data_IF_923760015962
#
_entry.id   IF_923760015962
#
_cell.length_a   1.000
_cell.length_b   1.000
_cell.length_c   1.000
_cell.angle_alpha   90.00
_cell.angle_beta   90.00
_cell.angle_gamma   90.00
#
_symmetry.space_group_name_H-M   'P 1'
#
loop_
_entity.id
_entity.type
_entity.pdbx_description
1 polymer ?
#
# COMPACT_ATOMS: atom_id res chain seq x y z
N UNK A 1 -15.16 -30.28 0.99
CA UNK A 1 -15.44 -29.51 -0.14
C UNK A 1 -15.28 -28.18 0.05
N UNK A 2 -14.53 -27.79 -0.84
CA UNK A 2 -14.43 -26.30 -1.28
C UNK A 2 -15.56 -25.63 -1.50
N UNK A 3 -15.86 -24.73 -0.87
CA UNK A 3 -16.65 -23.51 -1.61
C UNK A 3 -16.66 -23.05 -2.81
N UNK A 4 -17.36 -23.34 -3.26
CA UNK A 4 -17.40 -22.46 -5.11
C UNK A 4 -18.73 -21.25 -4.77
N UNK A 5 -17.67 -20.21 -4.31
CA UNK A 5 -17.94 -19.19 -5.06
C UNK A 5 -18.43 -18.92 -6.45
N UNK A 6 -19.62 -17.99 -6.98
CA UNK A 6 -19.87 -18.73 -8.05
C UNK A 6 -19.08 -17.23 -9.28
N UNK A 7 -18.49 -17.63 -9.84
CA UNK A 7 -17.94 -16.99 -10.63
C UNK A 7 -18.49 -16.27 -11.42
N UNK A 8 -18.57 -14.33 -10.97
CA UNK A 8 -18.96 -13.61 -11.87
C UNK A 8 -18.44 -13.25 -13.13
N UNK A 9 -19.22 -12.96 -13.83
CA UNK A 9 -18.07 -13.03 -15.53
C UNK A 9 -17.18 -11.84 -15.42
N UNK A 10 -17.06 -10.87 -14.69
CA UNK A 10 -16.15 -9.87 -14.07
C UNK A 10 -14.86 -10.18 -13.82
N UNK A 11 -14.67 -11.32 -13.13
CA UNK A 11 -13.70 -12.21 -12.16
C UNK A 11 -12.09 -12.21 -13.51
N UNK A 12 -12.67 -12.72 -14.32
CA UNK A 12 -11.71 -13.63 -15.17
C UNK A 12 -10.74 -12.25 -16.07
N UNK A 13 -11.80 -11.23 -16.26
CA UNK A 13 -11.24 -9.92 -17.06
C UNK A 13 -10.24 -9.17 -16.31
N UNK A 14 -10.91 -9.19 -14.47
CA UNK A 14 -9.81 -8.66 -13.78
C UNK A 14 -8.75 -9.20 -13.39
N UNK A 15 -8.77 -10.60 -13.45
CA UNK A 15 -7.35 -12.04 -13.84
C UNK A 15 -6.80 -11.20 -14.73
N UNK A 16 -6.77 -11.31 -16.01
CA UNK A 16 -6.64 -11.24 -17.10
C UNK A 16 -5.93 -9.33 -16.74
N UNK A 17 -6.45 -8.29 -16.70
CA UNK A 17 -5.81 -7.05 -16.18
C UNK A 17 -4.35 -7.36 -15.67
N UNK A 18 -4.89 -7.76 -14.76
CA UNK A 18 -3.63 -8.09 -13.16
C UNK A 18 -2.62 -8.84 -14.21
N UNK A 19 -2.71 -10.15 -14.80
CA UNK A 19 -1.58 -10.71 -15.57
C UNK A 19 -0.72 -10.26 -16.66
N UNK A 20 -1.75 -8.97 -17.28
CA UNK A 20 -0.99 -8.41 -18.41
C UNK A 20 -0.70 -7.02 -18.15
N UNK A 21 -1.15 -6.74 -17.13
CA UNK A 21 -1.05 -5.47 -16.67
C UNK A 21 -0.19 -4.62 -15.52
N UNK A 22 -0.37 -6.05 -14.93
CA UNK A 22 0.81 -5.95 -13.75
C UNK A 22 -0.51 -5.22 -12.59
N UNK A 23 -1.83 -5.04 -12.80
CA UNK A 23 -2.47 -4.01 -11.91
C UNK A 23 -4.18 -4.58 -12.28
N UNK A 24 -5.20 -4.61 -12.07
CA UNK A 24 -6.66 -4.28 -11.84
C UNK A 24 -7.41 -3.61 -10.95
N UNK A 25 -8.49 -2.78 -10.91
CA UNK A 25 -9.43 -2.49 -10.63
C UNK A 25 -11.04 -3.30 -10.23
N UNK A 26 -11.52 -3.54 -9.09
CA UNK A 26 -12.58 -3.99 -8.92
C UNK A 26 -13.70 -2.95 -8.37
N UNK A 27 -14.74 -2.56 -8.97
CA UNK A 27 -15.43 -1.87 -8.89
C UNK A 27 -16.68 -2.01 -7.40
N UNK A 28 -16.76 -1.75 -6.80
CA UNK A 28 -17.84 -1.56 -5.71
C UNK A 28 -17.96 -3.39 -5.07
N UNK A 29 -16.36 -3.73 -4.39
CA UNK A 29 -16.12 -4.56 -3.70
C UNK A 29 -16.63 -4.98 -2.46
N UNK A 30 -16.53 -3.33 -2.05
CA UNK A 30 -16.83 -3.24 -0.61
C UNK A 30 -18.79 -2.39 -0.88
N UNK A 31 -19.49 -2.92 0.00
CA UNK A 31 -20.86 -2.33 -0.19
C UNK A 31 -20.98 -0.97 0.41
N UNK A 32 -21.81 -0.06 0.31
CA UNK A 32 -21.50 0.88 1.22
C UNK A 32 -21.70 1.47 3.07
N UNK A 33 -22.80 0.32 3.31
CA UNK A 33 -22.42 -0.39 4.69
C UNK A 33 -21.25 -0.70 5.06
N UNK A 34 -20.76 -1.13 4.69
CA UNK A 34 -19.24 -2.22 5.00
C UNK A 34 -17.81 -1.24 5.16
N UNK A 35 -18.35 -0.19 4.13
CA UNK A 35 -17.30 0.64 3.83
C UNK A 35 -17.49 1.85 4.87
N UNK A 36 -18.86 1.93 5.81
CA UNK A 36 -19.21 3.09 7.12
C UNK A 36 -18.04 2.13 8.16
N UNK A 37 -18.76 0.98 8.09
CA UNK A 37 -18.00 0.10 9.55
C UNK A 37 -16.62 0.19 9.21
N UNK A 38 -16.12 -0.04 8.06
CA UNK A 38 -14.23 0.13 7.79
C UNK A 38 -13.96 1.39 8.40
N UNK A 39 -14.68 2.15 8.31
CA UNK A 39 -14.49 3.83 8.26
C UNK A 39 -13.98 4.19 9.79
N UNK A 40 -15.27 3.72 10.20
CA UNK A 40 -15.84 3.66 11.74
C UNK A 40 -14.15 3.01 12.55
N UNK A 41 -14.22 2.07 12.28
CA UNK A 41 -12.87 1.14 12.79
C UNK A 41 -11.63 1.97 12.52
N UNK A 42 -11.27 2.53 11.53
CA UNK A 42 -10.25 3.02 11.59
C UNK A 42 -10.23 4.53 11.84
N UNK A 43 -11.11 5.18 12.20
CA UNK A 43 -11.37 6.31 13.39
C UNK A 43 -11.48 5.75 14.71
N UNK A 44 -11.66 4.64 15.34
CA UNK A 44 -11.76 3.74 16.28
C UNK A 44 -10.22 3.78 16.98
N UNK A 45 -9.28 2.81 15.77
CA UNK A 45 -8.27 3.05 15.89
C UNK A 45 -7.03 3.63 16.12
N UNK A 46 -7.09 5.04 15.22
CA UNK A 46 -6.51 6.18 15.42
C UNK A 46 -6.73 7.00 16.73
N UNK A 47 -8.13 6.91 17.27
CA UNK A 47 -8.54 7.71 18.56
C UNK A 47 -7.62 6.96 19.51
N UNK A 48 -7.30 5.27 19.51
CA UNK A 48 -6.83 4.57 20.59
C UNK A 48 -5.11 5.35 21.17
N UNK A 49 -4.84 5.23 22.26
CA UNK A 49 -3.82 5.51 22.66
C UNK A 49 -2.71 4.65 22.41
N UNK A 50 -1.93 4.72 21.44
CA UNK A 50 -0.83 4.73 20.26
C UNK A 50 0.71 4.31 21.32
N UNK A 51 0.66 4.04 22.88
CA UNK A 51 2.13 4.24 23.14
C UNK A 51 2.99 3.20 23.22
N UNK A 52 1.82 1.84 22.66
CA UNK A 52 2.44 0.96 22.85
C UNK A 52 3.42 0.36 21.36
N UNK A 53 2.59 1.32 20.40
CA UNK A 53 3.06 0.91 19.20
C UNK A 53 4.87 1.12 19.08
N UNK A 54 5.45 0.06 17.95
CA UNK A 54 6.78 -0.05 17.43
C UNK A 54 6.77 1.38 16.66
N UNK A 55 8.15 1.56 16.86
CA UNK A 55 8.96 2.84 15.63
C UNK A 55 8.66 2.51 14.80
N UNK A 56 8.03 3.23 13.94
CA UNK A 56 8.16 3.27 12.34
C UNK A 56 5.85 2.77 12.32
N UNK A 57 5.70 2.47 13.41
CA UNK A 57 3.50 2.35 12.93
C UNK A 57 2.97 2.74 12.86
N UNK A 58 3.29 4.30 13.19
CA UNK A 58 3.01 5.60 12.71
C UNK A 58 3.64 6.49 12.07
N UNK A 59 3.29 7.52 10.86
CA UNK A 59 4.40 7.97 10.42
C UNK A 59 2.98 9.33 10.30
N UNK A 60 3.64 10.41 10.89
CA UNK A 60 3.17 11.50 10.82
C UNK A 60 3.75 12.93 9.88
N UNK A 61 3.09 13.60 9.82
CA UNK A 61 3.59 14.98 8.79
C UNK A 61 4.30 15.96 10.10
N UNK A 62 5.27 16.31 9.07
CA UNK A 62 6.16 17.44 9.82
C UNK A 62 5.32 18.75 10.24
N UNK A 63 3.88 18.42 10.38
CA UNK A 63 3.38 20.18 10.19
C UNK A 63 2.92 20.30 11.94
N UNK A 64 2.36 21.36 12.62
CA UNK A 64 1.91 21.90 13.43
C UNK A 64 0.59 21.04 14.28
N UNK A 65 0.14 20.04 13.27
CA UNK A 65 -1.37 19.17 14.15
C UNK A 65 -0.54 17.92 13.99
N UNK A 66 0.75 17.63 13.44
CA UNK A 66 0.99 16.34 13.24
C UNK A 66 -0.07 14.84 12.81
N UNK A 67 -0.29 15.48 11.49
CA UNK A 67 -1.21 14.67 10.72
C UNK A 67 -0.68 13.29 10.43
N UNK A 68 -1.57 11.96 10.78
CA UNK A 68 -1.24 11.20 10.31
C UNK A 68 -0.98 11.04 8.84
N UNK A 69 0.27 10.36 8.29
CA UNK A 69 0.45 10.08 6.83
C UNK A 69 0.26 8.62 6.42
N UNK A 70 0.30 7.84 7.61
CA UNK A 70 0.85 6.34 7.50
C UNK A 70 0.96 5.85 8.76
N UNK A 71 -0.52 4.88 9.02
CA UNK A 71 -0.50 3.63 9.45
C UNK A 71 -0.41 2.13 8.95
N UNK A 72 1.13 1.15 10.01
CA UNK A 72 1.54 0.15 9.24
C UNK A 72 1.34 -0.83 10.58
N UNK A 73 1.14 -2.55 10.15
CA UNK A 73 0.69 -3.42 10.94
C UNK A 73 -0.55 -3.26 11.41
N UNK A 74 -1.31 -2.65 11.05
CA UNK A 74 -2.75 -2.82 11.91
C UNK A 74 -3.47 -4.00 12.45
N UNK A 75 -2.82 -4.53 11.32
CA UNK A 75 -3.36 -6.38 11.96
C UNK A 75 -2.64 -7.06 12.89
N UNK A 76 -1.40 -6.19 13.13
CA UNK A 76 -1.02 -6.52 14.85
C UNK A 76 -1.45 -6.49 15.64
N UNK A 77 -2.13 -5.12 15.78
CA UNK A 77 -2.53 -4.18 17.12
C UNK A 77 -4.27 -4.11 16.86
N UNK A 78 -4.94 -4.81 15.78
CA UNK A 78 -6.42 -4.86 16.16
C UNK A 78 -6.62 -6.21 15.22
N UNK A 79 -7.46 -6.87 16.02
CA UNK A 79 -8.22 -7.69 15.46
C UNK A 79 -9.71 -8.27 14.39
N UNK A 80 -9.84 -6.80 14.27
CA UNK A 80 -10.69 -6.21 13.65
C UNK A 80 -9.75 -6.18 12.12
N UNK A 81 -8.49 -5.44 12.06
CA UNK A 81 -7.71 -5.51 10.92
C UNK A 81 -7.17 -6.65 10.60
N UNK A 82 -6.93 -7.53 11.39
CA UNK A 82 -6.31 -8.63 11.02
C UNK A 82 -7.59 -9.75 10.13
N UNK A 83 -8.82 -9.76 10.61
CA UNK A 83 -9.95 -10.50 10.24
C UNK A 83 -10.61 -9.80 9.23
N UNK A 84 -10.55 -8.35 8.55
CA UNK A 84 -10.79 -7.46 7.63
C UNK A 84 -10.25 -7.93 6.30
N UNK A 85 -8.68 -8.23 6.35
CA UNK A 85 -7.88 -8.76 5.75
C UNK A 85 -7.92 -10.19 4.83
N UNK A 86 -9.03 -10.81 6.34
CA UNK A 86 -8.89 -12.59 5.73
C UNK A 86 -10.39 -12.62 5.13
N UNK A 87 -10.93 -11.34 4.76
CA UNK A 87 -12.35 -11.65 4.17
C UNK A 87 -12.52 -12.16 3.12
N UNK A 88 -13.39 -13.10 3.26
CA UNK A 88 -13.86 -14.46 1.73
C UNK A 88 -13.49 -14.30 0.66
N UNK A 89 -14.31 -13.01 0.34
CA UNK A 89 -14.17 -11.80 -0.63
C UNK A 89 -12.69 -11.57 -1.37
N UNK A 90 -12.02 -11.29 -0.51
CA UNK A 90 -10.56 -11.14 -0.96
C UNK A 90 -9.85 -12.01 -0.85
N UNK A 91 -9.95 -12.91 0.13
CA UNK A 91 -9.03 -14.43 -0.23
C UNK A 91 -9.31 -14.85 -1.46
N UNK A 92 -10.68 -15.04 -1.71
CA UNK A 92 -10.97 -16.02 -2.82
C UNK A 92 -10.47 -15.27 -4.55
N UNK A 93 -10.59 -13.84 -3.71
CA UNK A 93 -9.71 -13.18 -5.59
C UNK A 93 -8.79 -13.10 -5.20
N UNK A 94 -7.63 -13.36 -4.13
CA UNK A 94 -6.14 -13.77 -4.23
C UNK A 94 -6.04 -14.69 -4.35
N UNK A 95 -6.97 -15.63 -4.20
CA UNK A 95 -6.59 -16.89 -4.34
C UNK A 95 -6.21 -17.34 -6.02
N UNK A 96 -7.57 -16.74 -6.72
CA UNK A 96 -7.77 -17.10 -7.97
C UNK A 96 -6.50 -15.96 -8.90
N UNK A 97 -5.92 -15.09 -8.25
CA UNK A 97 -4.54 -14.16 -8.84
C UNK A 97 -3.53 -15.44 -8.55
N UNK A 98 -3.11 -15.74 -7.78
CA UNK A 98 -2.17 -16.49 -7.72
C UNK A 98 -1.75 -17.73 -8.15
N UNK A 99 -3.45 -18.61 -8.53
CA UNK A 99 -4.15 -19.85 -8.80
C UNK A 99 -3.28 -21.12 -7.77
N UNK A 100 -3.82 -20.53 -6.23
CA UNK A 100 -2.73 -20.99 -5.30
C UNK A 100 -4.01 -20.53 -4.31
N UNK A 101 -3.96 -21.92 -3.82
CA UNK A 101 -5.50 -22.07 -2.67
C UNK A 101 -5.33 -22.03 -1.23
N UNK A 102 -3.32 -21.69 -1.26
CA UNK A 102 -3.14 -21.46 0.46
C UNK A 102 -2.50 -20.00 0.29
N UNK A 103 -3.16 -18.72 -0.48
CA UNK A 103 -2.41 -17.51 0.06
C UNK A 103 -2.67 -16.95 0.53
N UNK A 104 -1.21 -16.33 1.25
CA UNK A 104 -1.64 -16.14 2.79
C UNK A 104 -1.82 -14.26 3.04
N UNK A 105 -2.47 -13.95 3.62
CA UNK A 105 -2.78 -12.30 3.82
C UNK A 105 -1.64 -11.88 5.15
N UNK A 106 -0.72 -10.69 4.51
CA UNK A 106 0.45 -11.01 5.78
C UNK A 106 0.91 -9.29 5.97
N UNK A 107 -0.23 -8.39 5.52
CA UNK A 107 -0.26 -7.06 6.45
C UNK A 107 -1.66 -6.33 6.30
N UNK A 108 -1.26 -5.45 7.05
CA UNK A 108 -2.79 -4.05 6.91
C UNK A 108 -2.23 -3.05 7.34
N UNK A 109 -2.59 -1.78 6.58
CA UNK A 109 -1.93 -0.47 6.76
C UNK A 109 -2.76 0.45 6.40
N UNK A 110 -2.77 1.77 6.80
CA UNK A 110 -3.28 2.96 6.12
C UNK A 110 -2.59 4.07 5.79
N UNK A 111 -2.43 4.53 4.08
CA UNK A 111 -2.20 5.53 3.34
C UNK A 111 -3.01 6.62 3.60
N UNK A 112 -2.75 7.84 4.68
CA UNK A 112 -4.13 8.81 4.35
C UNK A 112 -3.15 10.34 3.99
N UNK A 113 -3.04 10.72 2.68
CA UNK A 113 -3.73 11.99 1.99
C UNK A 113 -3.93 12.95 2.27
N UNK A 114 -3.67 13.69 3.53
CA UNK A 114 -4.37 15.06 4.54
C UNK A 114 -4.64 15.77 3.43
N UNK A 115 -5.82 16.42 3.39
CA UNK A 115 -6.14 17.96 2.51
C UNK A 115 -4.48 18.78 1.83
N UNK A 116 -4.25 19.48 0.57
CA UNK A 116 -3.53 20.06 0.28
C UNK A 116 -1.76 19.30 0.72
N UNK A 117 -1.46 17.92 0.51
CA UNK A 117 -0.75 17.43 0.95
C UNK A 117 0.02 17.75 0.01
N UNK A 118 1.47 17.97 -0.49
CA UNK A 118 2.37 18.49 -0.85
C UNK A 118 3.47 17.23 -1.28
N UNK A 119 3.05 16.00 -0.58
CA UNK A 119 4.70 15.03 -0.34
C UNK A 119 3.79 14.25 -1.35
N UNK A 120 5.06 12.94 -2.07
CA UNK A 120 4.53 12.41 -2.78
C UNK A 120 5.36 10.81 -2.64
N UNK A 121 4.44 9.77 -3.65
CA UNK A 121 5.66 8.48 -3.09
C UNK A 121 6.14 8.45 -4.15
N UNK A 122 7.91 8.71 -4.21
CA UNK A 122 8.34 8.16 -5.09
C UNK A 122 8.53 6.53 -6.63
N UNK A 123 8.67 7.13 -7.17
CA UNK A 123 8.66 5.50 -7.96
C UNK A 123 9.59 4.42 -7.43
N UNK A 124 8.53 3.49 -6.90
CA UNK A 124 8.87 1.95 -6.76
C UNK A 124 8.43 0.69 -7.38
N UNK A 125 8.61 -0.06 -6.29
CA UNK A 125 8.46 -1.99 -6.53
C UNK A 125 8.11 -1.86 -5.06
N UNK A 126 6.57 -2.73 -4.74
CA UNK A 126 6.63 -3.10 -3.51
C UNK A 126 7.57 -3.91 -2.86
N UNK A 127 8.16 -5.32 -3.83
CA UNK A 127 9.14 -6.44 -3.56
C UNK A 127 10.40 -5.79 -3.14
N UNK A 128 10.76 -4.51 -3.55
CA UNK A 128 11.75 -3.84 -2.58
C UNK A 128 11.78 -3.73 -0.99
N UNK A 129 10.64 -4.20 -0.77
CA UNK A 129 10.08 -3.73 0.56
C UNK A 129 10.34 -5.64 1.56
N UNK A 130 9.56 -6.29 0.49
CA UNK A 130 8.89 -7.20 0.87
C UNK A 130 10.05 -8.74 0.65
N UNK A 131 10.39 -8.82 -0.35
CA UNK A 131 11.68 -9.29 -0.92
C UNK A 131 11.26 -10.59 -1.23
N UNK A 132 10.09 -10.73 -1.67
CA UNK A 132 9.58 -12.34 -2.12
C UNK A 132 10.04 -12.83 -3.63
N UNK A 133 10.49 -14.26 -3.33
CA UNK A 133 10.91 -15.05 -4.37
C UNK A 133 10.31 -16.97 -4.48
N UNK A 134 9.59 -17.11 -5.55
CA UNK A 134 8.80 -16.23 -6.52
C UNK A 134 8.29 -14.73 -6.38
N UNK A 135 7.90 -13.81 -6.95
CA UNK A 135 7.47 -12.59 -6.71
C UNK A 135 5.80 -12.58 -6.89
N UNK A 136 5.03 -13.47 -6.32
CA UNK A 136 3.48 -14.09 -6.09
C UNK A 136 2.86 -13.50 -5.02
N UNK A 137 3.05 -12.18 -5.63
CA UNK A 137 2.72 -11.58 -4.20
C UNK A 137 1.89 -10.07 -4.74
N UNK A 138 0.61 -9.27 -4.01
CA UNK A 138 -0.06 -8.71 -4.77
C UNK A 138 -0.40 -7.68 -3.63
N UNK A 139 -0.31 -6.23 -3.72
CA UNK A 139 -1.03 -5.30 -2.92
C UNK A 139 -2.48 -4.95 -3.41
N UNK A 140 -3.38 -5.19 -2.17
CA UNK A 140 -4.79 -4.88 -2.27
C UNK A 140 -5.26 -3.39 -1.37
N UNK A 141 -5.95 -2.50 -2.99
CA UNK A 141 -6.20 -1.05 -1.68
C UNK A 141 -7.56 -0.91 -1.74
N UNK A 142 -8.05 -0.95 -0.57
CA UNK A 142 -9.68 -0.25 -0.21
C UNK A 142 -9.34 1.04 -0.82
N UNK A 143 -10.31 1.58 -1.58
CA UNK A 143 -10.68 2.88 -1.16
C UNK A 143 -11.35 3.43 -0.30
N UNK A 144 -11.12 4.17 0.90
CA UNK A 144 -12.30 4.78 1.61
C UNK A 144 -12.74 5.63 1.22
N UNK A 145 -11.89 6.61 0.52
CA UNK A 145 -12.53 8.02 0.32
C UNK A 145 -11.93 8.10 -1.63
N UNK A 146 -12.55 8.76 -2.62
CA UNK A 146 -12.19 9.13 -3.70
C UNK A 146 -10.64 9.44 -4.08
N UNK A 147 -10.20 8.43 -4.67
CA UNK A 147 -9.15 8.98 -5.22
C UNK A 147 -8.70 8.84 -6.41
N UNK A 148 -8.42 10.19 -7.07
CA UNK A 148 -8.32 10.51 -8.54
C UNK A 148 -6.76 11.06 -8.57
N UNK A 149 -6.78 11.61 -9.71
CA UNK A 149 -5.58 12.41 -10.40
C UNK A 149 -5.07 13.55 -9.10
N UNK A 150 -5.91 14.71 -9.16
CA UNK A 150 -5.94 15.47 -8.17
C UNK A 150 -5.63 14.92 -6.47
N UNK A 151 -6.42 14.20 -6.52
CA UNK A 151 -6.30 13.74 -5.25
C UNK A 151 -4.71 12.81 -4.74
N UNK A 152 -4.12 12.08 -5.69
CA UNK A 152 -2.73 12.05 -5.69
C UNK A 152 -2.94 10.05 -5.24
N UNK A 153 -4.01 9.43 -6.14
CA UNK A 153 -4.18 7.99 -6.92
C UNK A 153 -3.06 7.23 -6.88
N UNK A 154 -3.27 6.25 -6.98
CA UNK A 154 -1.51 5.18 -7.51
C UNK A 154 -1.81 5.18 -9.10
N UNK A 155 -0.52 5.79 -9.68
CA UNK A 155 -0.12 5.69 -10.89
C UNK A 155 1.00 4.49 -11.58
N UNK A 156 0.62 3.72 -11.74
CA UNK A 156 1.30 2.19 -12.42
C UNK A 156 2.14 2.64 -13.44
N UNK A 157 3.38 2.28 -13.95
CA UNK A 157 3.67 1.42 -14.92
C UNK A 157 3.02 0.09 -15.80
N UNK A 158 2.05 0.32 -16.60
CA UNK A 158 1.78 -1.04 -17.49
C UNK A 158 2.62 -1.71 -17.68
N UNK A 159 2.26 -3.31 -17.30
CA UNK A 159 3.53 -4.03 -17.99
C UNK A 159 4.79 -4.20 -17.05
N UNK A 160 5.08 -3.23 -16.50
CA UNK A 160 6.48 -3.23 -16.12
C UNK A 160 6.93 -4.00 -15.17
N UNK A 161 5.64 -5.15 -14.31
CA UNK A 161 5.86 -5.95 -13.47
C UNK A 161 6.94 -7.06 -14.05
N UNK A 162 6.74 -7.19 -15.27
CA UNK A 162 7.40 -8.59 -15.92
C UNK A 162 8.81 -7.99 -16.15
N UNK A 163 9.82 -6.74 -15.70
CA UNK A 163 10.91 -6.92 -15.68
C UNK A 163 11.73 -7.56 -14.67
N UNK A 164 11.04 -7.85 -13.55
CA UNK A 164 11.64 -8.03 -12.32
C UNK A 164 11.52 -7.26 -11.66
N UNK A 165 12.92 -7.02 -10.54
CA UNK A 165 12.54 -6.17 -9.30
C UNK A 165 14.08 -5.17 -10.03
N UNK A 166 13.77 -3.45 -10.17
CA UNK A 166 14.85 -3.21 -10.28
C UNK A 166 15.43 -2.65 -8.91
N UNK A 167 17.05 -1.73 -9.52
CA UNK A 167 17.69 -1.26 -8.01
C UNK A 167 16.86 0.13 -7.87
N UNK A 168 16.70 -0.40 -6.48
CA UNK A 168 16.43 0.50 -5.54
C UNK A 168 17.12 1.83 -4.75
N UNK A 169 16.95 2.41 -4.25
CA UNK A 169 17.84 3.33 -3.63
C UNK A 169 16.72 3.64 -2.23
N UNK A 170 17.40 4.37 -0.63
CA UNK A 170 16.80 5.33 -0.13
C UNK A 170 16.24 6.52 -0.75
N UNK A 171 14.98 6.69 -0.64
CA UNK A 171 14.47 7.92 -1.16
C UNK A 171 14.22 9.14 -0.16
N UNK A 172 14.58 9.11 0.86
CA UNK A 172 14.25 10.10 1.86
C UNK A 172 13.03 10.67 2.47
N UNK A 173 11.92 10.00 1.83
CA UNK A 173 10.20 10.08 1.67
C UNK A 173 9.89 9.07 2.96
N UNK A 174 9.50 10.18 4.21
CA UNK A 174 8.84 9.24 5.64
C UNK A 174 7.12 8.54 4.88
N UNK A 175 7.28 7.70 5.15
CA UNK A 175 6.40 6.44 4.73
C UNK A 175 6.50 5.38 3.41
N UNK A 176 7.70 5.80 2.67
CA UNK A 176 8.06 5.33 1.46
C UNK A 176 9.55 5.49 1.30
N UNK A 177 10.00 4.64 1.95
CA UNK A 177 11.78 4.84 2.39
C UNK A 177 12.36 4.16 1.14
N UNK A 178 12.49 3.50 0.15
CA UNK A 178 12.72 3.84 -1.08
C UNK A 178 12.36 4.06 -2.75
N UNK A 179 13.34 4.48 -3.76
CA UNK A 179 12.92 4.79 -4.84
C UNK A 179 13.51 3.68 -5.33
N UNK A 180 13.01 3.90 -6.97
CA UNK A 180 13.96 3.31 -8.18
C UNK A 180 15.45 3.96 -8.38
N UNK A 181 16.25 3.33 -8.17
CA UNK A 181 17.75 4.35 -8.73
C UNK A 181 17.65 5.46 -10.11
N UNK A 182 16.84 4.80 -11.23
CA UNK A 182 16.97 5.05 -12.47
C UNK A 182 15.54 4.61 -12.87
N UNK A 183 14.27 6.00 -13.55
CA UNK A 183 13.32 5.85 -14.36
C UNK A 183 14.05 4.72 -15.75
N UNK A 184 12.89 3.90 -15.77
CA UNK A 184 12.62 3.20 -17.04
C UNK A 184 12.78 4.62 -18.08
N UNK A 185 13.00 4.34 -19.45
CA UNK A 185 12.95 5.12 -20.41
C UNK A 185 11.27 5.33 -20.41
N UNK A 186 11.19 7.01 -20.83
CA UNK A 186 9.54 7.42 -20.53
C UNK A 186 8.56 6.73 -21.89
N UNK A 187 9.17 5.76 -23.15
CA UNK A 187 8.69 5.16 -24.21
C UNK A 187 8.19 4.17 -24.24
N UNK A 188 8.48 3.01 -22.74
CA UNK A 188 8.74 1.89 -22.80
C UNK A 188 7.29 1.46 -22.06
N UNK A 189 6.88 2.42 -21.00
CA UNK A 189 5.29 2.28 -20.23
C UNK A 189 4.35 3.64 -20.09
N UNK A 190 3.00 2.83 -20.91
CA UNK A 190 2.22 3.69 -20.36
C UNK A 190 1.51 3.62 -18.63
N UNK A 191 1.56 5.38 -18.56
CA UNK A 191 1.17 5.23 -17.27
C UNK A 191 -0.10 5.72 -16.88
N UNK A 192 -0.48 4.78 -16.28
CA UNK A 192 -2.10 4.70 -15.52
C UNK A 192 -2.15 4.75 -14.15
N UNK A 193 -3.28 6.09 -13.93
CA UNK A 193 -3.65 6.18 -13.19
C UNK A 193 -5.35 5.25 -12.29
N UNK A 194 -4.97 4.85 -11.37
CA UNK A 194 -6.17 3.79 -10.86
C UNK A 194 -6.99 4.60 -10.07
N UNK A 195 -8.05 5.34 -10.80
CA UNK A 195 -9.19 6.06 -10.28
C UNK A 195 -10.21 5.08 -9.37
N UNK A 196 -10.27 5.27 -8.47
CA UNK A 196 -11.19 5.06 -7.36
C UNK A 196 -12.28 5.37 -6.96
N UNK A 197 -13.44 5.30 -6.59
CA UNK A 197 -14.75 5.23 -5.82
C UNK A 197 -14.24 4.67 -4.41
N UNK A 198 -15.25 5.72 -3.67
CA UNK A 198 -15.33 5.08 -1.97
C UNK A 198 -15.79 3.41 -2.39
N UNK A 199 -15.09 2.56 -1.56
CA UNK A 199 -15.40 0.91 -1.55
C UNK A 199 -14.95 0.51 -2.94
N UNK A 200 -14.06 0.95 -4.07
CA UNK A 200 -13.59 0.25 -4.89
C UNK A 200 -12.17 -0.18 -4.24
N UNK A 201 -11.65 -1.04 -5.04
CA UNK A 201 -10.64 -1.99 -4.35
C UNK A 201 -9.58 -1.85 -5.65
N UNK A 202 -8.52 -1.55 -5.60
CA UNK A 202 -7.37 -1.68 -6.51
C UNK A 202 -6.41 -2.79 -6.38
N UNK A 203 -5.63 -3.52 -7.30
CA UNK A 203 -5.04 -4.92 -7.48
C UNK A 203 -3.61 -4.52 -7.78
N UNK A 204 -2.15 -4.40 -6.85
CA UNK A 204 -1.20 -4.33 -7.89
C UNK A 204 -0.18 -5.26 -7.46
N UNK A 205 0.52 -6.00 -8.94
CA UNK A 205 1.68 -7.19 -8.11
C UNK A 205 2.72 -6.01 -7.46
N UNK A 206 3.56 -6.41 -7.15
CA UNK A 206 4.37 -6.15 -5.81
C UNK A 206 5.85 -5.98 -6.67
N UNK A 207 5.88 -6.37 -7.77
CA UNK A 207 6.79 -6.12 -9.16
C UNK A 207 6.31 -4.77 -9.81
N UNK A 208 5.36 -3.82 -10.28
CA UNK A 208 4.56 -3.43 -10.88
C UNK A 208 5.58 -1.90 -10.61
N UNK A 209 5.79 -0.97 -11.22
CA UNK A 209 6.67 0.28 -11.00
C UNK A 209 5.77 0.90 -10.58
N UNK A 210 5.36 1.73 -9.78
CA UNK A 210 4.04 2.63 -9.50
C UNK A 210 4.90 4.29 -8.56
N UNK A 211 4.15 5.11 -8.15
CA UNK A 211 4.31 5.88 -7.26
C UNK A 211 2.64 6.94 -7.41
N UNK A 212 2.64 8.03 -6.25
CA UNK A 212 1.67 8.81 -5.98
C UNK A 212 1.97 10.03 -5.84
N UNK A 213 1.56 10.72 -6.85
CA UNK A 213 1.49 12.36 -6.68
C UNK A 213 1.26 12.88 -5.26
N UNK A 214 0.98 14.33 -5.03
CA UNK A 214 0.82 14.84 -4.02
C UNK A 214 -0.87 15.23 -3.96
N UNK A 215 -1.68 15.08 -2.91
CA UNK A 215 -2.94 15.45 -2.89
C UNK A 215 -3.21 17.19 -3.09
N UNK A 216 -4.10 17.52 -4.01
CA UNK A 216 -4.38 18.94 -4.45
C UNK A 216 -5.43 19.29 -4.00
N UNK A 217 -6.60 18.29 -2.99
CA UNK A 217 -8.11 19.15 -3.10
C UNK A 217 -8.06 19.36 -1.44
N UNK A 218 -8.81 19.79 -1.32
CA UNK A 218 -9.50 20.24 0.00
C UNK A 218 -9.66 19.02 1.02
N UNK A 219 -10.19 17.63 0.09
CA UNK A 219 -10.37 16.19 1.12
C UNK A 219 -9.18 15.22 1.66
N UNK A 220 -9.54 14.75 2.03
CA UNK A 220 -8.70 13.04 2.79
C UNK A 220 -8.37 12.23 1.54
N UNK A 221 -7.81 11.60 1.13
CA UNK A 221 -7.93 10.50 0.39
C UNK A 221 -6.70 9.70 1.19
N UNK A 222 -8.12 8.86 1.91
CA UNK A 222 -7.35 7.44 2.28
C UNK A 222 -7.30 6.39 2.18
N UNK A 223 -6.18 5.36 1.64
CA UNK A 223 -6.61 4.62 1.78
C UNK A 223 -6.25 3.31 2.03
N UNK A 224 -6.92 1.96 2.31
CA UNK A 224 -6.26 0.65 3.28
C UNK A 224 -5.82 -0.34 2.51
N UNK A 225 -4.79 -0.34 3.12
CA UNK A 225 -3.68 -1.66 2.16
C UNK A 225 -3.74 -3.18 3.26
N UNK A 226 -3.55 -4.05 1.90
CA UNK A 226 -3.26 -5.17 2.38
C UNK A 226 -2.40 -6.16 1.61
N UNK A 227 -1.23 -6.62 2.16
CA UNK A 227 -0.34 -7.22 1.44
C UNK A 227 -0.60 -8.96 0.75
N UNK A 228 -0.77 -9.56 0.29
CA UNK A 228 -0.62 -10.78 0.32
C UNK A 228 0.14 -11.62 -0.56
N UNK A 229 0.53 -12.79 -0.13
CA UNK A 229 1.54 -13.81 -1.34
C UNK A 229 0.97 -15.31 -1.39
N UNK A 230 1.84 -15.71 -2.37
CA UNK A 230 1.54 -17.17 -2.61
C UNK A 230 2.14 -17.67 -1.70
N UNK A 231 1.81 -19.13 -0.61
CA UNK A 231 2.40 -19.82 0.01
C UNK A 231 3.73 -20.28 -0.80
N UNK A 232 3.89 -20.52 -1.76
CA UNK A 232 5.00 -20.45 -2.55
C UNK A 232 6.36 -19.94 -2.60
N UNK A 233 6.04 -18.40 -2.43
CA UNK A 233 6.92 -17.39 -2.28
C UNK A 233 7.64 -17.77 -0.86
N UNK A 234 8.87 -17.31 -1.19
CA UNK A 234 9.72 -17.23 0.01
C UNK A 234 10.01 -15.88 0.32
N UNK A 235 10.52 -15.38 1.62
CA UNK A 235 10.76 -14.43 1.56
C UNK A 235 12.60 -14.29 1.76
N UNK A 236 13.58 -13.75 1.32
CA UNK A 236 14.80 -13.02 1.50
C UNK A 236 15.03 -12.62 2.69
N UNK A 237 14.98 -13.37 3.94
CA UNK A 237 14.99 -12.99 4.99
C UNK A 237 16.39 -12.25 5.71
N UNK A 238 17.97 -12.38 5.02
CA UNK A 238 19.19 -11.13 5.17
C UNK A 238 18.71 -10.29 4.10
N UNK A 239 18.23 -10.03 3.21
CA UNK A 239 17.83 -8.91 2.80
C UNK A 239 16.49 -8.10 3.00
N UNK A 240 15.55 -8.58 4.06
CA UNK A 240 14.38 -8.42 4.50
C UNK A 240 15.13 -7.27 6.26
N UNK A 241 16.24 -8.08 6.56
CA UNK A 241 16.38 -7.81 7.48
C UNK A 241 17.57 -6.63 7.82
N UNK A 242 18.33 -6.84 6.60
CA UNK A 242 19.54 -5.29 6.41
C UNK A 242 18.20 -4.27 6.13
N UNK A 243 17.43 -4.53 5.03
CA UNK A 243 16.45 -2.96 5.09
C UNK A 243 16.05 -2.76 6.59
N UNK A 244 15.37 -3.69 7.25
CA UNK A 244 14.74 -3.28 8.49
C UNK A 244 16.12 -2.10 9.50
N UNK A 245 16.96 -2.91 9.42
CA UNK A 245 18.24 -2.08 9.98
C UNK A 245 17.86 -0.75 9.03
N UNK A 246 18.42 -0.57 7.92
CA UNK A 246 18.55 0.67 7.29
C UNK A 246 17.21 1.76 7.83
N UNK A 247 16.48 1.30 7.44
CA UNK A 247 15.01 2.00 7.90
C UNK A 247 14.98 2.48 9.26
N UNK A 248 15.27 1.39 10.34
CA UNK A 248 15.53 2.11 11.69
C UNK A 248 16.22 3.38 11.41
N UNK A 249 17.17 3.52 11.21
CA UNK A 249 18.77 4.13 10.84
C UNK A 249 17.95 5.40 10.35
N UNK A 250 17.05 5.08 9.45
CA UNK A 250 16.93 6.47 8.39
C UNK A 250 15.70 7.15 9.44
N UNK A 251 14.49 6.40 10.05
CA UNK A 251 13.35 7.27 10.76
C UNK A 251 14.52 7.64 12.19
N UNK A 252 15.57 6.96 12.95
CA UNK A 252 15.73 7.70 13.63
C UNK A 252 16.44 8.85 13.37
N UNK A 253 17.26 9.50 12.07
CA UNK A 253 18.15 10.67 11.97
C UNK A 253 16.92 11.43 11.23
N UNK A 254 15.45 11.03 11.10
CA UNK A 254 14.50 11.92 10.97
C UNK A 254 14.03 12.55 11.85
N UNK A 255 13.90 12.22 13.21
CA UNK A 255 13.11 12.27 14.21
C UNK A 255 14.53 13.05 14.88
N UNK A 256 15.31 12.91 14.59
CA UNK A 256 16.49 13.83 15.49
C UNK A 256 16.97 15.04 14.66
N UNK A 257 16.90 15.22 13.13
CA UNK A 257 16.83 16.16 12.72
C UNK A 257 15.42 17.32 13.32
N UNK A 258 14.71 16.76 13.40
CA UNK A 258 13.88 18.08 14.23
C UNK A 258 14.17 18.65 15.07
N UNK A 259 15.01 18.25 15.86
CA UNK A 259 14.84 18.48 17.34
C UNK A 259 15.97 19.94 17.14
N UNK A 260 16.80 19.93 15.96
CA UNK A 260 18.04 20.78 16.10
C UNK A 260 17.35 22.33 15.65
N UNK A 261 16.40 22.16 14.75
CA UNK A 261 15.70 23.44 14.18
C UNK A 261 15.23 24.20 14.94
N UNK A 262 14.98 23.67 16.22
CA UNK A 262 14.00 24.34 17.72
C UNK A 262 14.85 24.55 18.89
N UNK A 263 16.28 25.15 18.86
CA UNK A 263 16.96 25.73 20.18
C UNK A 263 18.02 26.49 18.98
N UNK A 264 17.77 27.49 17.68
CA UNK A 264 18.19 28.67 17.57
C UNK A 264 17.82 29.53 17.08
N UNK A 265 16.39 29.76 18.31
CA UNK A 265 15.93 31.12 18.06
C UNK A 265 15.88 31.65 19.92
N UNK A 266 16.73 31.75 20.40
CA UNK A 266 16.64 32.43 21.82
C UNK A 266 18.28 33.65 22.01
#
# INVERSE_FOLDING_TARGET
MPIQFPIRSNDESIIRSYRERGFAVVHKMFSAQELEEVKAEVQHYLARDISGAKAGDFIFENNAEKSLRCAFRMHEHSDYFNSLMRKPSLITLVQRLFGDADAIADGAMLINKVPLAAYEFPYHQDNAYQFWTPPDAVGVTLALDESSAESGAIVCLEGSHTQGILPHQPSGVLGASRSLVSMPKAAEYAEVTLSLQPGDVSLHHVNVIHHTGPNRTANHRRLLGFSYHSSRSLCDEVARSQYERDLKIFLHKSQSGSKSLSLSDS
#
